data_IF_396777534472
#
_entry.id   IF_396777534472
#
_cell.length_a   1.000
_cell.length_b   1.000
_cell.length_c   1.000
_cell.angle_alpha   90.00
_cell.angle_beta   90.00
_cell.angle_gamma   90.00
#
_symmetry.space_group_name_H-M   'P 1'
#
loop_
_entity.id
_entity.type
_entity.pdbx_description
1 polymer ?
#
# COMPACT_ATOMS: atom_id res chain seq x y z
N UNK A 1 -38.80 27.44 -23.31
CA UNK A 1 -38.83 27.22 -21.87
C UNK A 1 -37.36 26.39 -21.45
N UNK A 2 -36.18 26.70 -20.91
CA UNK A 2 -34.91 26.41 -20.80
C UNK A 2 -35.08 25.53 -19.89
N UNK A 3 -34.66 24.12 -20.00
CA UNK A 3 -34.28 23.04 -18.75
C UNK A 3 -33.89 23.48 -18.17
N UNK A 4 -34.21 24.13 -16.55
CA UNK A 4 -33.40 24.26 -15.39
C UNK A 4 -32.99 23.05 -14.91
N UNK A 5 -31.40 22.82 -14.81
CA UNK A 5 -31.16 21.81 -14.39
C UNK A 5 -31.54 21.42 -12.97
N UNK A 6 -32.23 20.82 -13.12
CA UNK A 6 -33.05 20.65 -11.38
C UNK A 6 -32.00 20.05 -10.42
N UNK A 7 -30.45 19.52 -10.79
CA UNK A 7 -29.41 19.10 -9.89
C UNK A 7 -28.97 20.23 -9.56
N UNK A 8 -28.41 21.60 -10.32
CA UNK A 8 -28.05 22.65 -9.80
C UNK A 8 -28.70 23.80 -8.55
N UNK A 9 -30.45 23.00 -8.23
CA UNK A 9 -31.08 23.82 -7.60
C UNK A 9 -31.15 23.19 -6.16
N UNK A 10 -30.38 21.94 -6.01
CA UNK A 10 -30.14 20.98 -5.31
C UNK A 10 -29.66 21.66 -3.74
N UNK A 11 -29.76 21.31 -2.67
CA UNK A 11 -29.21 21.85 -1.31
C UNK A 11 -28.00 21.29 -1.43
N UNK A 12 -27.38 22.02 -0.89
CA UNK A 12 -25.50 21.80 -1.04
C UNK A 12 -25.61 19.99 -0.35
N UNK A 13 -26.19 19.80 1.07
CA UNK A 13 -25.82 18.40 1.51
C UNK A 13 -26.28 16.80 0.75
N UNK A 14 -26.99 17.43 -0.21
CA UNK A 14 -27.79 16.19 -1.31
C UNK A 14 -26.48 16.32 -2.20
N UNK A 15 -25.97 17.48 -2.72
CA UNK A 15 -25.00 17.73 -3.74
C UNK A 15 -23.82 16.59 -3.12
N UNK A 16 -22.91 17.00 -1.96
CA UNK A 16 -22.34 16.36 -0.65
C UNK A 16 -22.52 15.07 -0.91
N UNK A 17 -23.69 14.14 -0.42
CA UNK A 17 -23.88 12.85 -0.50
C UNK A 17 -23.84 11.95 -2.13
N UNK A 18 -24.01 13.38 -3.44
CA UNK A 18 -24.27 12.81 -4.35
C UNK A 18 -22.45 12.44 -4.89
N UNK A 19 -21.78 13.37 -4.45
CA UNK A 19 -20.24 13.68 -4.26
C UNK A 19 -19.35 12.27 -3.73
N UNK A 20 -20.25 12.10 -2.51
CA UNK A 20 -19.46 10.97 -2.02
C UNK A 20 -20.18 9.42 -2.63
N UNK A 21 -20.97 9.44 -3.26
CA UNK A 21 -21.52 7.89 -4.03
C UNK A 21 -20.27 8.18 -5.25
N UNK A 22 -20.33 8.98 -6.28
CA UNK A 22 -19.49 9.43 -7.33
C UNK A 22 -17.81 8.45 -6.79
N UNK A 23 -17.33 7.97 -8.25
CA UNK A 23 -15.82 7.56 -8.18
C UNK A 23 -14.98 8.76 -8.31
N UNK A 24 -14.16 8.75 -8.35
CA UNK A 24 -12.78 9.71 -8.25
C UNK A 24 -12.82 10.60 -9.96
N UNK A 25 -13.05 9.54 -10.68
CA UNK A 25 -13.60 10.30 -12.35
C UNK A 25 -15.08 10.73 -12.46
N UNK A 26 -16.00 10.67 -11.59
CA UNK A 26 -17.05 10.63 -11.58
C UNK A 26 -17.41 12.08 -10.90
N UNK A 27 -16.69 12.40 -9.78
CA UNK A 27 -16.54 13.65 -8.70
C UNK A 27 -15.74 14.69 -9.89
N UNK A 28 -14.78 14.60 -10.84
CA UNK A 28 -14.10 15.68 -11.90
C UNK A 28 -14.88 16.10 -12.79
N UNK A 29 -15.41 14.96 -13.17
CA UNK A 29 -16.10 14.59 -14.61
C UNK A 29 -17.68 15.67 -13.95
N UNK A 30 -18.44 15.12 -12.94
CA UNK A 30 -19.11 16.22 -12.38
C UNK A 30 -18.96 17.90 -12.22
N UNK A 31 -17.75 17.64 -11.65
CA UNK A 31 -16.90 19.85 -11.53
C UNK A 31 -16.83 20.00 -12.71
N UNK A 32 -16.67 19.22 -13.96
CA UNK A 32 -16.74 19.83 -14.98
C UNK A 32 -17.91 20.54 -15.98
N UNK A 33 -18.88 19.81 -15.63
CA UNK A 33 -20.33 20.19 -16.38
C UNK A 33 -20.81 21.33 -15.98
N UNK A 34 -20.83 21.70 -14.62
CA UNK A 34 -21.38 23.13 -14.40
C UNK A 34 -20.35 23.59 -13.45
N UNK A 35 -20.41 25.57 -13.39
CA UNK A 35 -19.56 25.75 -12.27
C UNK A 35 -19.86 25.99 -11.00
N UNK A 36 -21.62 25.70 -10.59
CA UNK A 36 -21.69 25.32 -9.04
C UNK A 36 -21.20 23.81 -8.95
N UNK A 37 -21.21 23.06 -9.38
CA UNK A 37 -20.07 22.09 -9.03
C UNK A 37 -19.12 22.02 -8.40
N UNK A 38 -18.46 23.02 -9.92
CA UNK A 38 -17.17 23.39 -9.34
C UNK A 38 -16.56 24.30 -8.52
N UNK A 39 -17.82 25.02 -8.15
CA UNK A 39 -17.49 26.21 -6.82
C UNK A 39 -17.41 25.04 -5.66
N UNK A 40 -18.59 24.27 -5.60
CA UNK A 40 -18.97 23.44 -4.49
C UNK A 40 -17.55 22.66 -3.78
N UNK A 41 -17.10 22.17 -4.94
CA UNK A 41 -15.74 21.24 -4.95
C UNK A 41 -14.99 21.99 -4.48
N UNK A 42 -14.62 23.03 -4.79
CA UNK A 42 -13.55 24.00 -4.29
C UNK A 42 -13.67 24.71 -3.24
N UNK A 43 -14.82 25.06 -2.97
CA UNK A 43 -15.08 25.19 -1.11
C UNK A 43 -15.00 24.04 -0.46
N UNK A 44 -14.93 23.00 -0.86
CA UNK A 44 -15.17 21.53 0.31
C UNK A 44 -14.61 20.72 -0.32
N UNK A 45 -13.53 20.77 -1.05
CA UNK A 45 -12.46 20.20 -1.65
C UNK A 45 -12.17 18.53 -1.14
N UNK A 46 -11.68 18.94 0.43
CA UNK A 46 -11.33 17.92 1.01
C UNK A 46 -11.70 16.83 1.80
N UNK A 47 -13.47 17.51 2.02
CA UNK A 47 -14.69 16.81 2.44
C UNK A 47 -15.30 16.26 1.17
N UNK A 48 -15.24 16.47 0.18
CA UNK A 48 -15.57 15.70 -0.95
C UNK A 48 -14.70 14.32 -1.02
N UNK A 49 -13.17 14.43 -1.38
CA UNK A 49 -12.38 14.23 -2.04
C UNK A 49 -12.06 13.01 -0.85
N UNK A 50 -11.66 13.25 0.60
CA UNK A 50 -11.76 12.15 1.36
C UNK A 50 -12.14 10.50 1.44
N UNK A 51 -13.89 11.21 1.44
CA UNK A 51 -14.67 9.43 1.98
C UNK A 51 -14.27 8.79 0.28
N UNK A 52 -14.71 9.40 -0.59
CA UNK A 52 -13.98 8.76 -1.77
C UNK A 52 -12.57 7.93 -2.05
N UNK A 53 -11.70 9.00 -1.07
CA UNK A 53 -10.62 8.29 -1.53
C UNK A 53 -10.39 7.26 -0.77
N UNK A 54 -10.97 7.26 0.61
CA UNK A 54 -10.94 5.72 1.34
C UNK A 54 -11.76 5.16 0.92
N UNK A 55 -12.85 4.84 0.38
CA UNK A 55 -13.59 3.89 0.14
C UNK A 55 -13.03 3.72 -1.53
N UNK A 56 -12.53 4.16 -2.20
CA UNK A 56 -11.87 3.53 -3.31
C UNK A 56 -10.38 2.95 -3.32
N UNK A 57 -9.50 3.52 -2.59
CA UNK A 57 -8.32 3.12 -2.27
C UNK A 57 -7.97 2.26 -1.20
N UNK A 58 -8.92 1.75 -0.44
CA UNK A 58 -9.15 0.61 0.64
C UNK A 58 -8.12 -0.40 -0.01
N UNK A 59 -7.12 -0.29 1.49
CA UNK A 59 -6.69 -0.15 2.13
C UNK A 59 -6.14 1.40 2.41
N UNK A 60 -6.72 3.00 2.60
CA UNK A 60 -5.78 3.85 2.30
C UNK A 60 -5.41 4.40 3.34
N UNK A 61 -4.84 3.94 4.48
CA UNK A 61 -4.23 4.23 5.80
C UNK A 61 -2.63 3.33 5.15
N UNK A 62 -2.85 2.07 4.22
CA UNK A 62 -1.62 1.75 3.94
C UNK A 62 -0.45 2.38 2.87
N UNK A 63 -1.73 3.12 1.66
CA UNK A 63 -1.69 3.94 1.18
C UNK A 63 -1.33 5.54 1.47
N UNK A 64 -1.52 5.89 2.61
CA UNK A 64 -0.43 7.04 3.50
C UNK A 64 0.48 6.41 4.09
N UNK A 65 1.06 5.43 4.30
CA UNK A 65 1.72 5.47 4.66
C UNK A 65 2.87 5.06 3.88
N UNK A 66 2.80 5.04 2.48
CA UNK A 66 4.01 5.15 1.62
C UNK A 66 4.10 6.58 1.48
N UNK A 67 2.97 7.27 1.27
CA UNK A 67 2.86 8.49 0.94
C UNK A 67 3.82 9.56 2.02
N UNK A 68 3.51 8.92 3.63
CA UNK A 68 4.08 9.60 4.24
C UNK A 68 5.70 9.20 4.83
N UNK A 69 6.21 8.34 4.14
CA UNK A 69 7.26 7.01 4.39
C UNK A 69 8.80 8.02 4.24
N UNK A 70 9.56 7.95 5.92
CA UNK A 70 10.71 8.72 5.48
C UNK A 70 11.85 7.73 6.39
N UNK A 71 12.79 8.00 6.35
CA UNK A 71 13.75 7.40 6.73
C UNK A 71 13.98 7.07 8.28
N UNK A 72 13.05 7.74 8.96
CA UNK A 72 12.92 7.96 9.93
C UNK A 72 12.15 7.16 10.95
N UNK A 73 11.21 6.34 10.33
CA UNK A 73 10.26 5.02 10.75
C UNK A 73 11.10 3.92 10.58
N UNK A 74 12.47 3.38 10.61
CA UNK A 74 13.46 2.88 10.97
C UNK A 74 13.96 2.87 12.33
N UNK A 75 14.31 2.50 13.14
CA UNK A 75 15.17 3.15 14.25
C UNK A 75 16.00 1.65 14.62
N UNK A 76 17.03 2.44 14.12
CA UNK A 76 18.23 1.30 14.36
C UNK A 76 18.80 0.99 15.44
N UNK A 77 17.65 1.47 16.66
CA UNK A 77 17.91 0.90 18.07
C UNK A 77 16.73 -0.27 18.91
N UNK A 78 15.71 0.22 18.33
CA UNK A 78 14.50 -1.08 18.31
C UNK A 78 14.36 -1.98 17.84
N UNK A 79 15.20 -1.73 16.13
CA UNK A 79 14.97 -2.93 15.22
C UNK A 79 13.63 -2.91 14.59
N UNK A 80 12.87 -2.08 14.88
CA UNK A 80 11.72 -2.60 14.08
C UNK A 80 10.50 -1.20 13.66
N UNK A 81 10.50 -1.45 12.16
CA UNK A 81 9.32 -1.15 11.38
C UNK A 81 8.04 -0.10 12.71
N UNK A 82 7.97 1.07 12.54
CA UNK A 82 6.79 2.06 13.41
C UNK A 82 5.46 2.67 12.34
N UNK A 83 4.76 2.54 11.75
CA UNK A 83 3.94 2.58 11.23
C UNK A 83 3.10 3.86 11.86
N UNK A 84 3.12 4.93 11.09
CA UNK A 84 3.32 6.32 11.13
C UNK A 84 1.24 6.65 11.26
N UNK A 85 1.14 7.34 12.49
CA UNK A 85 -0.19 7.87 12.36
C UNK A 85 -0.31 9.23 11.83
N UNK A 86 -1.43 9.16 10.94
CA UNK A 86 -1.78 10.59 9.76
C UNK A 86 -2.97 10.51 10.34
N UNK A 87 -2.75 12.26 10.24
CA UNK A 87 -4.29 13.09 10.97
C UNK A 87 -4.64 13.81 9.58
N UNK A 88 -5.71 13.91 9.17
CA UNK A 88 -5.63 15.22 8.34
C UNK A 88 -6.64 16.51 8.85
N UNK A 89 -5.56 17.44 9.01
CA UNK A 89 -6.26 18.83 9.05
C UNK A 89 -7.13 19.47 7.69
N UNK A 90 -8.47 19.76 8.27
CA UNK A 90 -9.42 20.58 7.36
C UNK A 90 -9.14 22.33 7.00
N UNK A 91 -8.91 22.95 7.90
CA UNK A 91 -8.33 24.03 8.60
C UNK A 91 -7.49 24.04 9.52
N UNK A 92 -6.78 25.35 9.95
CA UNK A 92 -6.40 26.01 11.07
C UNK A 92 -7.42 25.56 12.39
N UNK A 93 -6.65 24.99 13.30
CA UNK A 93 -7.29 24.54 14.55
C UNK A 93 -8.75 23.82 14.65
N UNK A 94 -8.57 22.91 13.77
CA UNK A 94 -8.92 21.73 13.44
C UNK A 94 -8.19 20.45 14.16
N UNK A 95 -9.51 19.56 14.84
CA UNK A 95 -8.77 18.54 15.60
C UNK A 95 -8.28 16.93 14.94
N UNK A 96 -8.54 17.67 13.68
CA UNK A 96 -7.74 16.51 12.60
C UNK A 96 -8.98 14.97 12.41
N UNK A 97 -9.04 14.94 11.29
CA UNK A 97 -9.47 13.14 11.27
C UNK A 97 -8.54 12.24 11.58
N UNK A 98 -8.33 11.24 12.16
CA UNK A 98 -7.43 10.11 12.40
C UNK A 98 -7.81 9.09 10.93
N UNK A 99 -6.70 9.38 10.04
CA UNK A 99 -6.91 8.37 8.52
C UNK A 99 -5.81 6.92 8.46
N UNK A 100 -5.49 7.26 9.18
CA UNK A 100 -4.38 5.59 9.61
C UNK A 100 -4.02 6.03 11.26
N UNK A 101 -5.23 5.35 11.88
CA UNK A 101 -5.37 4.87 13.23
C UNK A 101 -3.98 3.72 13.72
N UNK A 102 -3.36 3.86 14.70
CA UNK A 102 -2.17 2.89 15.32
C UNK A 102 -3.24 1.80 15.40
N UNK A 103 -3.03 0.47 14.37
CA UNK A 103 -3.33 -0.98 14.88
C UNK A 103 -2.68 -1.13 16.28
N UNK A 104 -3.27 -0.89 17.50
CA UNK A 104 -2.96 -1.26 18.78
C UNK A 104 -2.59 -2.53 18.04
N UNK A 105 -1.47 -2.85 18.77
CA UNK A 105 -0.81 -4.08 19.06
C UNK A 105 -1.82 -4.99 20.02
N UNK A 106 -2.48 -5.66 19.49
CA UNK A 106 -3.18 -6.46 20.89
C UNK A 106 -2.12 -6.92 21.79
N UNK A 107 -1.22 -6.49 22.59
CA UNK A 107 -0.36 -7.07 23.66
C UNK A 107 -0.79 -7.84 24.70
N UNK A 108 -1.72 -8.53 24.51
CA UNK A 108 -2.68 -9.27 25.27
C UNK A 108 -2.10 -10.70 24.88
N UNK A 109 -2.02 -11.12 23.74
CA UNK A 109 -1.40 -12.48 23.35
C UNK A 109 -0.12 -12.92 22.49
N UNK A 110 0.88 -11.30 22.36
CA UNK A 110 2.10 -11.47 22.47
C UNK A 110 2.95 -12.19 23.62
N UNK A 111 2.50 -14.05 24.20
CA UNK A 111 3.32 -14.55 25.07
C UNK A 111 3.76 -15.51 24.47
N UNK A 112 4.09 -15.95 23.16
CA UNK A 112 5.09 -16.92 22.56
C UNK A 112 5.79 -16.19 20.84
N UNK A 113 6.46 -15.61 21.30
CA UNK A 113 7.69 -16.09 20.00
C UNK A 113 8.73 -15.00 20.38
N UNK A 114 9.67 -16.42 20.71
CA UNK A 114 11.60 -16.25 20.87
C UNK A 114 12.10 -14.62 21.79
N UNK A 115 11.64 -14.66 22.63
CA UNK A 115 12.62 -13.44 23.75
C UNK A 115 14.10 -14.03 23.32
N UNK A 116 14.74 -12.94 22.96
CA UNK A 116 15.99 -12.53 22.49
C UNK A 116 16.86 -12.84 24.46
N UNK A 117 16.80 -14.02 25.09
CA UNK A 117 17.82 -13.88 26.32
C UNK A 117 19.35 -13.28 25.77
N UNK A 118 19.83 -12.25 26.06
CA UNK A 118 20.94 -11.70 26.29
C UNK A 118 20.67 -12.29 28.15
N UNK A 119 22.46 -12.97 28.61
CA UNK A 119 22.89 -13.15 29.98
C UNK A 119 22.72 -12.02 30.84
N UNK A 120 22.77 -12.17 32.12
CA UNK A 120 21.69 -12.33 33.14
C UNK A 120 20.88 -10.91 33.49
N UNK A 121 19.85 -11.03 33.93
CA UNK A 121 19.25 -9.82 34.75
C UNK A 121 19.09 -8.69 34.46
N UNK A 122 18.38 -8.34 33.65
CA UNK A 122 16.70 -7.05 33.21
C UNK A 122 15.79 -7.77 31.93
N UNK A 123 14.82 -8.14 31.67
CA UNK A 123 14.10 -8.20 30.34
C UNK A 123 13.80 -6.35 29.80
N UNK A 124 14.82 -5.94 29.25
CA UNK A 124 14.52 -4.90 28.25
C UNK A 124 13.48 -5.16 27.91
N UNK A 125 12.37 -4.06 28.66
CA UNK A 125 11.17 -3.73 27.85
C UNK A 125 11.49 -3.13 26.62
N UNK A 126 11.21 -3.72 25.23
CA UNK A 126 11.00 -2.36 24.15
C UNK A 126 10.63 -1.21 24.26
N UNK A 127 11.52 -0.11 24.38
CA UNK A 127 10.70 1.21 24.82
C UNK A 127 10.25 1.58 23.48
N UNK A 128 8.61 1.39 23.65
CA UNK A 128 7.99 1.64 22.78
C UNK A 128 7.75 3.30 22.40
N UNK A 129 8.23 3.61 21.68
CA UNK A 129 8.34 5.25 21.06
C UNK A 129 7.08 5.47 20.87
N UNK A 130 6.56 7.06 21.35
CA UNK A 130 4.82 7.46 20.94
C UNK A 130 5.52 7.69 19.46
N UNK A 131 4.39 6.72 18.32
CA UNK A 131 4.15 7.33 17.13
C UNK A 131 4.37 8.33 16.37
N UNK A 132 5.34 8.61 15.56
CA UNK A 132 5.15 9.83 14.77
C UNK A 132 4.53 10.12 14.16
N UNK A 133 3.22 11.25 14.40
CA UNK A 133 2.43 11.65 13.58
C UNK A 133 2.63 12.36 13.17
N UNK A 134 2.18 12.42 11.29
CA UNK A 134 1.99 13.11 10.58
C UNK A 134 0.53 13.75 10.49
N UNK A 135 0.59 15.27 10.29
CA UNK A 135 -0.78 16.08 9.39
C UNK A 135 -0.22 16.85 8.53
N UNK A 136 -1.27 15.86 7.87
CA UNK A 136 -2.05 16.32 6.43
C UNK A 136 -2.93 17.30 6.47
N UNK A 137 -2.49 17.94 4.99
CA UNK A 137 -3.45 19.33 5.29
C UNK A 137 -4.48 19.44 3.24
N UNK A 138 -4.86 20.18 3.38
CA UNK A 138 -5.28 20.33 1.73
C UNK A 138 -4.39 20.03 0.95
N UNK A 139 -2.99 20.94 1.06
CA UNK A 139 -2.06 20.89 -0.22
C UNK A 139 -1.62 19.40 0.25
N UNK A 140 -1.73 18.60 0.66
CA UNK A 140 -1.19 17.28 0.15
C UNK A 140 -2.23 16.34 -0.19
N UNK A 141 -3.51 17.24 -0.96
CA UNK A 141 -4.48 15.96 -1.83
C UNK A 141 -3.79 16.26 -3.38
N UNK A 142 -3.55 17.40 -3.41
CA UNK A 142 -3.12 17.09 -5.20
C UNK A 142 -1.71 16.06 -5.28
N UNK A 143 -1.01 15.86 -4.70
CA UNK A 143 0.27 14.91 -4.54
C UNK A 143 -0.58 13.71 -4.50
N UNK A 144 -0.76 13.50 -3.56
CA UNK A 144 -1.89 12.28 -2.97
C UNK A 144 -2.98 11.73 -3.93
N UNK A 145 -3.57 12.42 -4.80
CA UNK A 145 -4.01 11.91 -6.31
C UNK A 145 -3.50 11.67 -7.09
N UNK A 146 -1.98 12.18 -7.56
CA UNK A 146 -1.09 11.32 -8.08
C UNK A 146 -0.80 9.85 -7.46
N UNK A 147 -0.48 9.76 -6.38
CA UNK A 147 -0.21 8.76 -5.72
C UNK A 147 -1.60 7.61 -6.18
N UNK A 148 -2.52 7.80 -5.99
CA UNK A 148 -3.92 7.34 -6.58
C UNK A 148 -3.82 7.19 -7.73
N UNK A 149 -4.23 8.25 -8.48
CA UNK A 149 -3.57 7.88 -10.36
C UNK A 149 -2.88 6.53 -10.88
N UNK A 150 -1.38 6.80 -10.00
CA UNK A 150 -0.83 5.84 -9.89
C UNK A 150 -1.27 3.92 -9.74
N UNK A 151 -1.43 4.04 -9.18
CA UNK A 151 -2.37 2.57 -8.22
C UNK A 151 -3.76 2.54 -9.60
N UNK A 152 -4.67 3.43 -9.73
CA UNK A 152 -5.29 2.89 -11.10
C UNK A 152 -4.86 2.59 -12.20
N UNK A 153 -3.22 3.09 -12.57
CA UNK A 153 -2.61 2.72 -13.74
C UNK A 153 -2.45 1.02 -13.90
N UNK A 154 -1.77 0.60 -12.55
CA UNK A 154 -1.14 -0.78 -12.14
C UNK A 154 -2.52 -1.20 -11.95
N UNK A 155 -3.14 -1.57 -11.07
CA UNK A 155 -4.52 -1.94 -11.38
C UNK A 155 -5.14 -2.32 -12.62
N UNK A 156 -5.05 -0.96 -13.49
CA UNK A 156 -5.98 -1.65 -14.71
C UNK A 156 -4.95 -2.72 -15.50
N UNK A 157 -3.80 -2.38 -15.21
CA UNK A 157 -2.54 -3.10 -16.13
C UNK A 157 -2.43 -4.59 -15.46
N UNK A 158 -2.81 -4.71 -14.49
CA UNK A 158 -2.24 -5.87 -13.64
C UNK A 158 -3.17 -7.25 -14.01
N UNK A 159 -4.12 -7.44 -14.76
CA UNK A 159 -4.58 -8.50 -15.14
C UNK A 159 -4.04 -8.79 -16.49
N UNK A 160 -3.67 -8.14 -17.33
CA UNK A 160 -3.13 -8.80 -18.71
C UNK A 160 -0.85 -9.37 -18.14
N UNK A 161 -1.02 -8.96 -17.02
CA UNK A 161 0.51 -9.10 -16.51
C UNK A 161 0.25 -10.69 -15.77
N UNK A 162 -1.13 -10.74 -14.79
CA UNK A 162 -1.40 -11.88 -14.35
C UNK A 162 -1.81 -12.77 -15.04
N UNK A 163 -2.32 -12.90 -15.88
CA UNK A 163 -2.93 -13.84 -16.89
C UNK A 163 -1.93 -14.20 -18.45
N UNK A 164 -0.49 -13.54 -17.96
CA UNK A 164 0.07 -13.23 -19.52
C UNK A 164 0.34 -14.86 -20.03
N UNK A 165 -0.17 -16.10 -19.54
CA UNK A 165 0.12 -17.33 -19.85
C UNK A 165 -1.04 -18.40 -19.83
N UNK A 166 -2.35 -17.79 -19.75
CA UNK A 166 -3.57 -17.89 -19.74
C UNK A 166 -4.26 -16.77 -20.01
N UNK A 167 -4.18 -16.02 -21.11
CA UNK A 167 -4.82 -14.91 -21.38
C UNK A 167 -6.46 -15.07 -21.80
N UNK A 168 -7.14 -16.34 -22.00
CA UNK A 168 -8.35 -16.99 -22.07
C UNK A 168 -8.97 -16.52 -20.69
N UNK A 169 -8.12 -16.84 -19.39
CA UNK A 169 -8.47 -16.35 -18.30
C UNK A 169 -8.60 -14.60 -17.50
N UNK A 170 -8.03 -13.69 -18.70
CA UNK A 170 -7.99 -12.64 -18.39
C UNK A 170 -9.05 -12.04 -18.01
N UNK A 171 -9.35 -11.12 -17.40
CA UNK A 171 -10.99 -10.48 -16.91
C UNK A 171 -10.44 -8.90 -16.11
N UNK A 172 -11.56 -8.54 -16.05
CA UNK A 172 -11.14 -7.32 -14.75
C UNK A 172 -11.06 -7.86 -13.32
N UNK A 173 -10.55 -7.43 -13.09
CA UNK A 173 -10.54 -7.64 -11.39
C UNK A 173 -11.67 -7.64 -10.16
N UNK A 174 -12.74 -8.32 -9.94
CA UNK A 174 -13.41 -8.20 -8.75
C UNK A 174 -13.13 -7.08 -7.91
N UNK A 175 -14.32 -6.63 -7.38
CA UNK A 175 -14.08 -5.27 -5.75
C UNK A 175 -12.80 -6.31 -4.70
N UNK A 176 -13.21 -7.17 -4.26
CA UNK A 176 -12.20 -7.72 -3.55
C UNK A 176 -11.06 -8.08 -3.93
N UNK A 177 -10.67 -8.71 -5.37
CA UNK A 177 -9.34 -8.58 -5.84
C UNK A 177 -8.65 -7.36 -6.35
N UNK A 178 -9.42 -6.10 -6.60
CA UNK A 178 -8.70 -5.03 -6.83
C UNK A 178 -8.49 -4.67 -5.21
N UNK A 179 -9.31 -5.08 -4.36
CA UNK A 179 -9.06 -4.71 -2.66
C UNK A 179 -7.41 -5.33 -2.65
N UNK A 180 -7.34 -6.88 -2.77
CA UNK A 180 -6.00 -7.36 -2.61
C UNK A 180 -5.04 -6.92 -3.43
N UNK A 181 -5.30 -6.91 -4.35
CA UNK A 181 -4.30 -6.15 -5.11
C UNK A 181 -3.28 -4.64 -4.83
N UNK A 182 -4.60 -3.79 -4.44
CA UNK A 182 -3.86 -2.66 -3.56
C UNK A 182 -2.61 -2.61 -2.56
N UNK A 183 -4.02 -3.34 -2.05
CA UNK A 183 -2.68 -4.12 -0.40
C UNK A 183 -1.88 -4.85 -0.64
N UNK A 184 -1.39 -5.55 -1.72
CA UNK A 184 -0.35 -6.20 -2.29
C UNK A 184 0.48 -5.11 -2.30
N UNK A 185 0.24 -4.10 -3.18
CA UNK A 185 0.94 -3.26 -4.33
C UNK A 185 1.49 -2.06 -3.49
N UNK A 186 0.55 -1.85 -2.14
CA UNK A 186 1.27 -0.48 -1.68
C UNK A 186 2.29 -1.32 -0.15
N UNK A 187 2.17 -2.35 -0.26
CA UNK A 187 3.34 -3.16 0.72
C UNK A 187 4.50 -3.59 -0.19
N UNK A 188 4.13 -3.76 -1.43
CA UNK A 188 5.32 -3.93 -2.49
C UNK A 188 6.04 -2.60 -2.43
N UNK A 189 5.41 -1.78 -2.81
CA UNK A 189 6.35 -0.12 -2.76
C UNK A 189 6.78 0.13 -1.40
N UNK A 190 6.05 0.31 -0.48
CA UNK A 190 6.85 0.68 1.23
C UNK A 190 8.16 -0.48 1.10
N UNK A 191 8.15 -1.93 0.63
CA UNK A 191 9.39 -2.35 0.63
C UNK A 191 10.10 -1.94 0.06
N UNK A 192 9.97 -1.55 -1.50
CA UNK A 192 10.75 -1.00 -2.30
C UNK A 192 11.73 0.07 -1.43
N UNK A 193 10.50 1.16 -0.86
CA UNK A 193 11.40 2.09 -0.06
C UNK A 193 12.34 2.05 0.91
N UNK A 194 12.31 1.01 1.58
CA UNK A 194 12.93 0.93 3.03
C UNK A 194 13.93 0.14 2.32
N UNK A 195 13.88 -1.03 2.04
CA UNK A 195 14.44 -2.24 1.17
C UNK A 195 15.49 -1.51 0.18
N UNK A 196 15.14 -0.52 -0.84
CA UNK A 196 15.45 -0.44 -2.05
C UNK A 196 16.20 0.64 -2.00
N UNK A 197 15.82 1.91 -0.98
CA UNK A 197 15.74 3.07 -1.13
C UNK A 197 17.52 3.76 -0.52
N UNK A 198 17.94 5.04 -0.37
CA UNK A 198 18.57 4.83 0.37
C UNK A 198 19.63 5.52 1.67
N UNK A 199 18.76 3.65 2.28
CA UNK A 199 18.87 3.54 3.51
C UNK A 199 20.40 3.02 3.57
N UNK A 200 21.06 3.00 4.73
CA UNK A 200 22.66 3.01 5.25
C UNK A 200 22.34 0.72 5.08
N UNK A 201 22.90 -0.22 4.20
CA UNK A 201 22.74 -1.30 4.49
C UNK A 201 23.44 -1.34 5.74
N UNK A 202 22.32 -2.44 6.88
CA UNK A 202 23.18 -2.49 8.18
C UNK A 202 24.58 -3.61 8.06
N UNK A 203 25.05 -4.20 6.65
CA UNK A 203 26.26 -4.85 6.29
C UNK A 203 26.55 -4.45 4.87
N UNK A 204 27.73 -4.23 4.77
CA UNK A 204 28.47 -4.31 3.46
C UNK A 204 28.24 -5.57 2.68
N UNK A 205 27.77 -5.58 1.90
CA UNK A 205 27.21 -6.88 1.12
C UNK A 205 25.88 -7.20 0.72
N UNK A 206 25.50 -8.43 -0.10
CA UNK A 206 24.24 -8.90 -0.20
C UNK A 206 23.79 -9.72 1.13
N UNK A 207 22.07 -9.24 1.26
CA UNK A 207 21.56 -9.88 2.03
C UNK A 207 21.89 -11.14 2.71
N UNK A 208 22.20 -11.76 3.75
CA UNK A 208 22.20 -13.26 4.12
C UNK A 208 21.27 -13.91 4.73
N UNK A 209 20.88 -14.92 4.32
CA UNK A 209 19.70 -15.86 4.67
C UNK A 209 19.52 -16.06 6.18
N UNK A 210 18.57 -16.17 6.75
CA UNK A 210 18.40 -16.04 8.35
C UNK A 210 18.65 -14.71 9.23
N UNK A 211 19.68 -13.63 8.71
CA UNK A 211 19.92 -12.43 9.49
C UNK A 211 18.55 -11.30 9.23
N UNK A 212 19.16 -11.01 10.49
CA UNK A 212 17.71 -9.88 10.30
C UNK A 212 18.58 -8.22 9.89
N UNK A 213 17.50 -8.00 8.60
CA UNK A 213 17.59 -6.76 8.13
C UNK A 213 16.68 -5.89 8.83
N UNK A 214 16.58 -4.69 9.56
CA UNK A 214 15.84 -4.07 10.11
C UNK A 214 14.86 -3.27 9.09
N UNK A 215 15.17 -3.47 7.38
CA UNK A 215 14.55 -2.37 6.28
C UNK A 215 13.71 -3.58 6.07
N UNK A 216 13.52 -5.00 6.45
CA UNK A 216 12.45 -6.16 5.86
C UNK A 216 11.27 -6.01 7.33
N UNK A 217 11.57 -5.40 8.19
CA UNK A 217 10.89 -5.25 9.62
C UNK A 217 9.29 -5.11 9.21
N UNK A 218 9.10 -3.82 8.58
CA UNK A 218 7.23 -3.85 8.20
C UNK A 218 6.55 -5.48 7.82
N UNK A 219 7.67 -6.29 7.16
CA UNK A 219 7.17 -7.79 6.70
C UNK A 219 6.41 -8.38 7.98
N UNK A 220 7.16 -8.71 8.78
CA UNK A 220 7.03 -8.90 9.89
C UNK A 220 5.19 -8.83 10.98
N UNK A 221 4.61 -7.98 10.13
CA UNK A 221 3.44 -7.09 10.80
C UNK A 221 2.34 -7.75 9.74
N UNK A 222 2.53 -8.22 8.56
CA UNK A 222 1.65 -9.05 7.74
C UNK A 222 1.26 -10.52 8.20
N UNK A 223 0.16 -11.19 8.41
CA UNK A 223 -0.33 -12.52 7.99
C UNK A 223 0.00 -12.72 6.96
N UNK A 224 0.06 -14.51 6.91
CA UNK A 224 0.71 -15.40 6.22
C UNK A 224 -0.07 -15.24 4.89
N UNK A 225 -1.45 -15.15 5.04
CA UNK A 225 -2.63 -14.56 3.70
C UNK A 225 -2.50 -13.42 3.15
N UNK A 226 -1.61 -12.69 3.70
CA UNK A 226 -1.31 -11.04 3.56
C UNK A 226 0.11 -10.91 2.53
N UNK A 227 0.48 -12.09 3.08
CA UNK A 227 2.43 -12.25 2.52
C UNK A 227 2.18 -13.30 1.46
N UNK A 228 1.45 -14.00 1.12
CA UNK A 228 0.68 -14.68 -0.23
C UNK A 228 0.01 -13.32 -1.33
N UNK A 229 -0.49 -12.90 -0.65
CA UNK A 229 -1.11 -11.86 -1.31
C UNK A 229 0.05 -11.29 -2.01
N UNK A 230 0.81 -10.67 -1.18
CA UNK A 230 2.54 -9.90 -1.58
C UNK A 230 3.18 -10.74 -2.66
N UNK A 231 3.69 -12.06 -2.61
CA UNK A 231 4.28 -12.94 -2.88
C UNK A 231 3.55 -13.05 -4.80
N UNK A 232 2.24 -13.63 -4.70
CA UNK A 232 1.23 -13.28 -5.68
C UNK A 232 1.75 -11.86 -7.01
N UNK A 233 1.55 -11.18 -6.24
CA UNK A 233 1.89 -9.59 -7.29
C UNK A 233 3.57 -9.36 -7.52
N UNK A 234 4.57 -9.76 -6.65
CA UNK A 234 5.70 -10.08 -6.75
C UNK A 234 6.05 -11.68 -7.99
N UNK A 235 5.26 -12.26 -8.48
CA UNK A 235 5.59 -13.62 -9.26
C UNK A 235 5.17 -13.28 -10.34
N UNK A 236 4.15 -12.02 -10.55
CA UNK A 236 3.68 -11.09 -11.71
C UNK A 236 4.79 -10.28 -12.20
N UNK A 237 5.29 -9.63 -11.13
CA UNK A 237 6.08 -8.80 -11.71
C UNK A 237 7.35 -8.93 -12.18
N UNK A 238 7.75 -10.75 -11.67
CA UNK A 238 8.90 -11.34 -12.20
C UNK A 238 8.74 -11.87 -13.41
N UNK A 239 7.36 -11.78 -14.06
CA UNK A 239 7.04 -12.48 -15.62
C UNK A 239 7.25 -11.41 -16.27
N UNK A 240 6.47 -9.97 -16.01
CA UNK A 240 6.60 -8.50 -16.87
C UNK A 240 8.26 -8.26 -16.44
N UNK A 241 8.87 -8.83 -15.77
CA UNK A 241 10.33 -8.25 -15.56
C UNK A 241 11.01 -9.01 -17.31
N UNK A 242 10.82 -10.14 -16.91
CA UNK A 242 11.51 -11.35 -17.81
C UNK A 242 10.61 -11.33 -19.47
N UNK A 243 9.71 -10.98 -19.86
CA UNK A 243 9.03 -10.74 -20.58
C UNK A 243 8.99 -9.60 -21.61
N UNK A 244 8.86 -8.39 -20.83
CA UNK A 244 8.88 -7.24 -21.37
C UNK A 244 10.00 -6.14 -21.07
N UNK A 245 10.58 -6.11 -19.70
CA UNK A 245 11.42 -5.70 -19.88
C UNK A 245 13.05 -5.71 -20.27
N UNK A 246 13.18 -7.13 -19.78
CA UNK A 246 14.27 -8.19 -19.59
C UNK A 246 14.43 -9.22 -20.46
N UNK A 247 13.70 -9.01 -21.92
CA UNK A 247 14.02 -10.33 -22.80
C UNK A 247 14.84 -11.16 -22.87
N UNK A 248 14.94 -12.50 -22.41
CA UNK A 248 15.80 -13.17 -22.72
C UNK A 248 15.90 -13.48 -24.67
N UNK A 249 17.40 -13.00 -24.63
CA UNK A 249 17.63 -12.69 -25.91
C UNK A 249 18.01 -14.29 -26.78
N UNK A 250 17.85 -15.24 -26.00
CA UNK A 250 18.27 -16.68 -26.27
C UNK A 250 17.14 -17.94 -25.72
N UNK A 251 16.30 -18.18 -26.69
CA UNK A 251 14.88 -18.91 -26.60
C UNK A 251 15.54 -20.28 -26.97
N UNK A 252 16.62 -20.94 -26.71
CA UNK A 252 17.15 -21.63 -26.69
C UNK A 252 17.52 -22.62 -25.59
N UNK A 253 17.35 -22.33 -24.45
CA UNK A 253 17.47 -22.96 -23.14
C UNK A 253 15.75 -23.54 -22.09
N UNK A 254 14.88 -23.34 -23.40
CA UNK A 254 14.05 -24.25 -22.36
C UNK A 254 13.53 -25.66 -22.61
N UNK A 255 14.64 -26.08 -23.28
CA UNK A 255 14.96 -28.06 -23.35
C UNK A 255 15.35 -28.27 -21.59
N UNK A 256 15.95 -27.59 -21.14
CA UNK A 256 16.78 -28.34 -19.53
C UNK A 256 16.24 -27.26 -18.62
N UNK A 257 15.24 -26.58 -18.14
CA UNK A 257 14.30 -26.37 -17.09
C UNK A 257 12.88 -26.62 -17.15
N UNK A 258 12.46 -27.43 -17.63
CA UNK A 258 10.96 -27.98 -17.64
C UNK A 258 10.56 -28.41 -16.10
N UNK A 259 9.76 -27.23 -15.10
CA UNK A 259 8.77 -27.33 -14.66
C UNK A 259 8.64 -28.66 -13.42
N UNK A 260 10.06 -27.99 -12.45
CA UNK A 260 9.95 -29.08 -11.19
C UNK A 260 10.87 -27.91 -9.62
N UNK A 261 11.48 -26.75 -10.74
CA UNK A 261 12.61 -26.26 -10.02
C UNK A 261 12.42 -25.66 -8.57
N UNK A 262 10.96 -24.80 -8.66
CA UNK A 262 10.82 -23.68 -7.13
C UNK A 262 9.86 -24.02 -6.45
N UNK A 263 9.00 -25.79 -6.72
CA UNK A 263 8.59 -26.08 -5.74
C UNK A 263 9.60 -27.37 -4.40
N UNK A 264 10.76 -27.89 -4.85
CA UNK A 264 11.09 -28.49 -4.34
C UNK A 264 12.44 -28.08 -3.66
N UNK A 265 12.67 -26.71 -3.48
CA UNK A 265 13.91 -25.99 -2.22
C UNK A 265 13.08 -25.42 -1.02
N UNK A 266 11.72 -25.55 -0.76
CA UNK A 266 11.32 -25.46 0.37
C UNK A 266 10.67 -26.81 1.76
N UNK A 267 10.90 -28.11 0.94
CA UNK A 267 10.38 -29.36 1.41
C UNK A 267 11.02 -30.26 1.74
N UNK A 268 12.52 -30.28 1.02
CA UNK A 268 13.27 -31.58 1.21
C UNK A 268 14.95 -30.87 1.81
N UNK A 269 14.92 -30.53 3.23
CA UNK A 269 16.68 -31.01 4.02
C UNK A 269 15.81 -31.38 5.32
N UNK A 270 15.44 -33.03 5.97
CA UNK A 270 15.94 -33.98 6.65
C UNK A 270 17.53 -33.92 6.40
N UNK A 271 18.17 -33.80 7.48
CA UNK A 271 19.36 -34.23 7.70
C UNK A 271 20.88 -34.02 6.75
N UNK A 272 21.81 -33.24 7.59
CA UNK A 272 22.90 -33.10 7.90
C UNK A 272 23.50 -31.96 8.91
N UNK A 273 23.72 -32.87 10.16
CA UNK A 273 24.78 -32.38 11.37
C UNK A 273 24.15 -31.00 11.49
#
# INVERSE_FOLDING_TARGET
>A
MSKASLLTELPNEILLDIYHQLDLDGVFNLCATHSTFHELFSKKKASILLPVLIREFSPFDELLQIYTASIEDLDCRSGLYAPRRVIFKRFLGDTGAVLSPRKSDVADDAVSGFITLNKPGKPTIPHAQPPKTVVLTESDLKPLLGYCSLVLKWQARFPQMRWYHEPENCRHLREHEAERFRRAMYRWWLYGFYFHGEFPRPRVGLPEPGVDDVRLSQLRLYSTSELVELMDLVETMKDVVLHYLCPRLDPGQDEYEGCDSYLYDVVDRPDSL
#
